data_IF_302670653920
#
_entry.id   IF_302670653920
#
_cell.length_a   1.000
_cell.length_b   1.000
_cell.length_c   1.000
_cell.angle_alpha   90.00
_cell.angle_beta   90.00
_cell.angle_gamma   90.00
#
_symmetry.space_group_name_H-M   'P 1'
#
loop_
_entity.id
_entity.type
_entity.pdbx_description
1 polymer ?
#
# COMPACT_ATOMS: atom_id res chain seq x y z
N UNK A 1 -2.15 -3.62 24.36
CA UNK A 1 -1.10 -4.59 24.49
C UNK A 1 -1.69 -5.81 23.84
N UNK A 2 -2.34 -5.78 23.15
CA UNK A 2 -3.44 -6.98 22.33
C UNK A 2 -2.48 -7.25 21.07
N UNK A 3 -2.13 -6.16 20.25
CA UNK A 3 -1.22 -5.79 19.10
C UNK A 3 -0.20 -6.89 18.83
N UNK A 4 0.72 -7.00 19.70
CA UNK A 4 1.79 -7.04 20.08
C UNK A 4 2.29 -8.70 19.70
N UNK A 5 0.85 -9.53 20.49
CA UNK A 5 1.30 -10.69 19.91
C UNK A 5 0.33 -11.26 18.72
N UNK A 6 -0.08 -10.48 17.73
CA UNK A 6 -0.29 -11.08 16.63
C UNK A 6 0.96 -10.58 15.36
N UNK A 7 1.61 -9.74 15.85
CA UNK A 7 2.72 -9.66 14.78
C UNK A 7 3.55 -10.33 14.96
N UNK A 8 4.25 -10.61 16.48
CA UNK A 8 5.27 -11.30 16.28
C UNK A 8 4.56 -12.78 16.24
N UNK A 9 3.68 -13.77 16.15
CA UNK A 9 3.20 -14.55 15.97
C UNK A 9 3.35 -14.52 14.21
N UNK A 10 2.80 -13.27 13.42
CA UNK A 10 2.73 -13.27 11.52
C UNK A 10 4.16 -13.36 11.49
N UNK A 11 5.40 -12.94 12.23
CA UNK A 11 7.14 -13.19 11.81
C UNK A 11 7.24 -14.41 12.33
N UNK A 12 7.19 -15.43 13.47
CA UNK A 12 6.95 -16.37 13.40
C UNK A 12 6.62 -17.22 12.05
N UNK A 13 5.55 -17.44 11.86
CA UNK A 13 4.64 -17.87 10.81
C UNK A 13 5.52 -17.78 9.47
N UNK A 14 6.07 -16.85 9.39
CA UNK A 14 7.04 -16.59 8.05
C UNK A 14 7.79 -16.69 8.47
N UNK A 15 8.66 -16.35 9.60
CA UNK A 15 9.78 -18.01 9.39
C UNK A 15 9.93 -19.37 9.31
N UNK A 16 8.73 -19.72 9.99
CA UNK A 16 8.69 -20.94 9.67
C UNK A 16 8.13 -21.70 8.29
N UNK A 17 7.60 -20.69 7.44
CA UNK A 17 7.21 -21.08 6.02
C UNK A 17 8.62 -20.59 5.34
N UNK A 18 9.66 -20.07 5.34
CA UNK A 18 10.16 -19.79 4.89
C UNK A 18 11.84 -20.98 5.16
N UNK A 19 11.69 -21.16 6.49
CA UNK A 19 12.35 -22.17 7.05
C UNK A 19 12.17 -23.56 6.15
N UNK A 20 10.94 -24.18 6.27
CA UNK A 20 10.27 -24.86 5.48
C UNK A 20 10.42 -24.96 4.12
N UNK A 21 10.47 -24.08 3.38
CA UNK A 21 10.47 -23.61 1.75
C UNK A 21 11.79 -24.08 1.63
N UNK A 22 12.94 -23.58 2.20
CA UNK A 22 14.56 -23.56 2.33
C UNK A 22 14.67 -24.89 2.58
N UNK A 23 14.41 -25.72 3.32
CA UNK A 23 14.33 -27.47 3.73
C UNK A 23 13.80 -28.01 2.64
N UNK A 24 12.51 -27.91 2.13
CA UNK A 24 12.03 -28.42 0.64
C UNK A 24 12.96 -28.22 -0.07
N UNK A 25 13.23 -26.97 -0.18
CA UNK A 25 13.88 -26.79 -1.82
C UNK A 25 14.92 -27.83 -1.69
N UNK A 26 15.79 -27.83 -0.85
CA UNK A 26 17.25 -28.47 -0.81
C UNK A 26 16.81 -29.78 -0.56
N UNK A 27 15.63 -30.19 -0.15
CA UNK A 27 15.09 -31.91 -0.10
C UNK A 27 15.15 -32.37 -1.58
N UNK A 28 14.31 -31.22 -2.18
CA UNK A 28 13.90 -31.74 -3.83
C UNK A 28 14.93 -31.91 -4.86
N UNK A 29 15.96 -30.91 -4.80
CA UNK A 29 17.41 -30.82 -5.53
C UNK A 29 18.33 -31.93 -5.09
N UNK A 30 17.81 -32.59 -4.09
CA UNK A 30 19.07 -33.78 -3.74
C UNK A 30 18.17 -35.19 -4.35
N UNK A 31 16.17 -35.19 -4.12
CA UNK A 31 15.69 -36.12 -4.64
C UNK A 31 15.77 -36.10 -6.40
N UNK A 32 15.90 -34.98 -7.01
CA UNK A 32 16.20 -34.96 -8.62
C UNK A 32 17.78 -35.26 -9.07
N UNK A 33 18.63 -35.29 -8.59
CA UNK A 33 19.92 -35.84 -8.70
C UNK A 33 20.23 -36.94 -8.57
N UNK A 34 19.14 -37.70 -8.08
CA UNK A 34 18.93 -39.19 -8.05
C UNK A 34 18.45 -39.64 -9.21
N UNK A 35 17.84 -39.04 -9.97
CA UNK A 35 16.91 -39.04 -10.81
C UNK A 35 15.75 -39.92 -11.13
N UNK A 36 15.21 -40.06 -9.63
CA UNK A 36 14.00 -40.72 -8.94
C UNK A 36 12.62 -40.45 -9.87
N UNK A 37 12.79 -39.46 -10.19
CA UNK A 37 11.54 -38.72 -10.88
C UNK A 37 11.61 -38.23 -12.66
N UNK A 38 11.52 -38.05 -13.26
CA UNK A 38 11.30 -37.12 -14.64
C UNK A 38 10.80 -35.60 -14.26
N UNK A 39 11.19 -34.49 -14.39
CA UNK A 39 10.86 -33.54 -13.87
C UNK A 39 10.89 -32.66 -14.65
N UNK A 40 10.35 -31.93 -15.28
CA UNK A 40 9.85 -30.89 -16.12
C UNK A 40 11.46 -29.71 -15.76
N UNK A 41 12.41 -29.25 -16.55
CA UNK A 41 13.70 -28.33 -16.76
C UNK A 41 12.83 -26.92 -16.23
N UNK A 42 11.63 -26.54 -16.30
CA UNK A 42 11.15 -25.53 -15.91
C UNK A 42 10.82 -25.41 -13.98
N UNK A 43 10.50 -26.59 -13.74
CA UNK A 43 10.56 -26.50 -12.13
C UNK A 43 11.61 -26.63 -11.60
N UNK A 44 12.43 -27.21 -11.92
CA UNK A 44 14.27 -26.92 -11.50
C UNK A 44 14.12 -25.58 -11.60
N UNK A 45 14.18 -25.14 -12.64
CA UNK A 45 14.20 -23.32 -12.81
C UNK A 45 13.70 -22.67 -11.48
N UNK A 46 12.35 -22.73 -11.28
CA UNK A 46 11.56 -21.87 -9.71
C UNK A 46 12.06 -22.52 -8.80
N UNK A 47 12.78 -24.00 -8.35
CA UNK A 47 13.00 -24.34 -7.07
C UNK A 47 14.13 -23.07 -6.97
N UNK A 48 15.37 -23.24 -7.79
CA UNK A 48 16.61 -22.73 -8.02
C UNK A 48 16.15 -21.32 -7.62
N UNK A 49 15.37 -20.60 -7.52
CA UNK A 49 14.92 -19.23 -7.79
C UNK A 49 13.99 -19.12 -6.46
N UNK A 50 13.10 -19.81 -5.58
CA UNK A 50 12.60 -20.07 -4.45
C UNK A 50 14.12 -20.05 -3.48
N UNK A 51 14.48 -20.46 -3.53
CA UNK A 51 15.91 -20.59 -2.75
C UNK A 51 16.65 -19.12 -1.85
N UNK A 52 15.75 -17.93 -3.43
CA UNK A 52 16.22 -16.80 -3.02
C UNK A 52 15.42 -16.10 -1.84
N UNK A 53 14.06 -16.48 -1.38
CA UNK A 53 13.07 -16.12 -0.28
C UNK A 53 13.90 -16.54 0.77
N UNK A 54 15.06 -17.22 1.17
CA UNK A 54 15.26 -16.85 2.32
C UNK A 54 16.39 -15.55 2.41
N UNK A 55 16.58 -14.83 1.62
CA UNK A 55 16.88 -13.58 2.06
C UNK A 55 15.98 -12.68 2.28
N UNK A 56 14.31 -12.92 2.63
CA UNK A 56 13.66 -12.15 3.10
C UNK A 56 13.96 -12.46 4.71
N UNK A 57 14.52 -13.42 5.25
CA UNK A 57 15.16 -13.44 6.29
C UNK A 57 15.87 -12.07 6.94
N UNK A 58 16.38 -11.34 5.79
CA UNK A 58 16.95 -9.81 5.86
C UNK A 58 16.31 -8.69 6.50
N UNK A 59 14.99 -9.06 5.94
CA UNK A 59 13.95 -7.97 6.57
C UNK A 59 13.34 -8.14 7.95
N UNK A 60 13.75 -9.08 8.54
CA UNK A 60 14.00 -9.53 10.14
C UNK A 60 14.88 -8.84 10.88
N UNK A 61 16.17 -8.93 10.18
CA UNK A 61 17.35 -8.12 10.85
C UNK A 61 17.10 -6.77 10.68
N UNK A 62 16.60 -5.78 9.77
CA UNK A 62 16.44 -4.52 9.73
C UNK A 62 15.16 -3.97 10.36
N UNK A 63 15.11 -3.85 12.08
CA UNK A 63 14.19 -3.33 13.17
C UNK A 63 13.38 -2.01 12.24
N UNK A 64 14.06 -0.97 11.48
CA UNK A 64 13.43 0.04 10.78
C UNK A 64 12.60 -0.32 9.97
N UNK A 65 12.80 -1.04 8.74
CA UNK A 65 11.93 -2.08 7.65
C UNK A 65 10.84 -2.35 8.49
N UNK A 66 10.87 -2.82 9.23
CA UNK A 66 9.71 -3.91 9.76
C UNK A 66 8.60 -2.68 10.25
N UNK A 67 9.18 -1.71 11.22
CA UNK A 67 8.04 -0.38 11.08
C UNK A 67 7.85 0.40 10.22
N UNK A 68 8.33 0.61 8.85
CA UNK A 68 7.89 0.61 7.83
C UNK A 68 6.44 -0.24 6.96
N UNK A 69 6.83 -1.58 7.10
CA UNK A 69 5.89 -2.38 6.33
C UNK A 69 4.48 -2.58 7.68
N UNK A 70 4.84 -2.58 8.96
CA UNK A 70 3.75 -2.83 9.65
C UNK A 70 3.34 -1.02 9.41
N UNK A 71 3.40 -0.08 9.20
CA UNK A 71 2.24 0.95 8.76
C UNK A 71 1.96 0.92 7.59
N UNK A 72 2.06 0.62 6.36
CA UNK A 72 1.91 0.17 5.60
C UNK A 72 0.74 -1.01 5.59
N UNK A 73 1.20 -2.38 5.80
CA UNK A 73 0.06 -3.05 6.18
C UNK A 73 -1.15 -2.26 7.25
N UNK A 74 -0.93 -1.77 8.28
CA UNK A 74 -2.23 -0.46 9.30
C UNK A 74 -2.72 0.18 8.50
N UNK A 75 -2.12 0.74 6.33
CA UNK A 75 -2.80 2.06 5.69
C UNK A 75 -3.90 0.98 5.26
N UNK A 76 -3.13 -0.17 4.19
CA UNK A 76 -3.86 -1.48 3.71
C UNK A 76 -5.51 -1.31 3.98
N UNK A 77 -5.93 -1.95 4.77
CA UNK A 77 -7.30 -1.84 4.73
C UNK A 77 -8.32 -0.59 4.46
N UNK A 78 -7.77 0.19 4.54
CA UNK A 78 -8.50 1.40 4.28
C UNK A 78 -8.74 1.74 2.74
N UNK A 79 -7.36 1.49 2.54
CA UNK A 79 -7.19 1.65 1.08
C UNK A 79 -7.70 0.83 0.13
N UNK A 80 -8.26 0.10 0.59
CA UNK A 80 -8.65 -1.72 0.52
C UNK A 80 -10.03 -0.96 -0.43
N UNK A 81 -10.86 -0.60 0.46
CA UNK A 81 -12.14 0.02 0.09
C UNK A 81 -12.50 0.52 -1.13
N UNK A 82 -11.65 1.69 -1.13
CA UNK A 82 -11.42 2.82 -2.48
C UNK A 82 -11.11 1.43 -3.68
N UNK A 83 -9.64 1.08 -3.44
CA UNK A 83 -8.96 0.01 -4.30
C UNK A 83 -10.23 -0.86 -5.15
N UNK A 84 -11.44 -1.58 -4.19
CA UNK A 84 -12.05 -2.70 -4.64
C UNK A 84 -12.79 -1.85 -5.66
N UNK A 85 -13.14 -0.77 -5.44
CA UNK A 85 -14.32 0.20 -6.42
C UNK A 85 -13.75 0.23 -7.43
N UNK A 86 -12.06 0.79 -7.40
CA UNK A 86 -11.27 0.97 -8.61
C UNK A 86 -11.00 -0.11 -9.80
N UNK A 87 -11.02 -2.01 -8.91
CA UNK A 87 -10.82 -2.45 -9.62
C UNK A 87 -12.21 -2.96 -10.32
N UNK A 88 -13.49 -2.99 -9.49
CA UNK A 88 -14.65 -2.97 -10.18
C UNK A 88 -14.35 -2.18 -11.60
N UNK A 89 -14.15 -0.83 -11.25
CA UNK A 89 -14.34 -0.03 -12.29
C UNK A 89 -13.77 -0.64 -13.81
N UNK A 90 -12.20 -0.82 -13.54
CA UNK A 90 -11.15 -1.53 -14.04
C UNK A 90 -11.74 -2.87 -14.92
N UNK A 91 -12.51 -3.29 -14.05
CA UNK A 91 -12.77 -4.62 -14.60
C UNK A 91 -13.82 -4.25 -15.86
N UNK A 92 -15.10 -3.82 -15.39
CA UNK A 92 -16.06 -3.18 -16.66
C UNK A 92 -15.11 -2.99 -17.52
N UNK A 93 -14.35 -1.58 -18.13
CA UNK A 93 -13.57 -1.32 -18.55
C UNK A 93 -12.88 -2.37 -19.24
N UNK A 94 -12.26 -3.42 -19.07
CA UNK A 94 -11.81 -4.60 -19.33
C UNK A 94 -12.53 -5.45 -20.33
N UNK A 95 -13.90 -5.78 -19.68
CA UNK A 95 -15.17 -6.02 -20.69
C UNK A 95 -15.25 -5.34 -21.68
N UNK A 96 -15.51 -4.44 -21.55
CA UNK A 96 -15.77 -3.38 -22.91
C UNK A 96 -14.56 -3.07 -23.34
N UNK A 97 -13.00 -2.94 -23.44
CA UNK A 97 -12.58 -3.48 -23.70
C UNK A 97 -11.82 -4.70 -24.80
N UNK A 98 -12.23 -5.73 -24.81
CA UNK A 98 -12.71 -7.01 -24.83
C UNK A 98 -13.31 -7.08 -26.01
N UNK A 99 -14.90 -6.65 -25.68
CA UNK A 99 -16.45 -6.45 -27.13
C UNK A 99 -15.44 -5.12 -28.36
N UNK A 100 -14.79 -4.06 -27.60
CA UNK A 100 -14.77 -3.35 -28.97
C UNK A 100 -13.54 -3.34 -29.31
N UNK A 101 -11.92 -4.06 -28.97
CA UNK A 101 -11.17 -3.96 -29.64
C UNK A 101 -10.34 -5.39 -29.38
N UNK A 102 -11.25 -6.63 -29.27
CA UNK A 102 -10.71 -7.89 -29.42
C UNK A 102 -10.28 -8.52 -30.31
N UNK A 103 -11.13 -7.97 -31.86
CA UNK A 103 -10.85 -8.25 -32.79
C UNK A 103 -9.73 -7.66 -33.76
N UNK A 104 -8.84 -6.85 -32.74
CA UNK A 104 -8.03 -5.93 -33.33
C UNK A 104 -6.67 -6.53 -34.08
N UNK A 105 -6.17 -6.96 -34.99
CA UNK A 105 -5.17 -7.88 -34.96
C UNK A 105 -3.81 -6.99 -35.82
N UNK A 106 -2.68 -7.01 -35.48
CA UNK A 106 -1.79 -6.01 -35.62
C UNK A 106 -0.50 -7.56 -36.30
N UNK A 107 -0.69 -6.81 -37.72
CA UNK A 107 0.36 -8.21 -38.87
C UNK A 107 0.99 -7.40 -39.39
N UNK A 108 2.25 -7.79 -39.91
CA UNK A 108 3.29 -7.58 -40.49
C UNK A 108 3.03 -6.15 -41.58
N UNK A 109 1.73 -6.21 -41.88
CA UNK A 109 0.96 -5.65 -43.27
C UNK A 109 0.67 -4.16 -42.50
N UNK A 110 0.27 -4.29 -41.29
CA UNK A 110 -0.26 -3.43 -40.37
C UNK A 110 0.50 -3.15 -39.46
N UNK A 111 1.84 -2.56 -39.12
CA UNK A 111 1.92 -3.34 -37.84
C UNK A 111 1.87 -2.08 -36.64
N UNK A 112 1.48 -2.75 -35.72
CA UNK A 112 1.26 -1.81 -34.18
C UNK A 112 2.23 -1.71 -33.23
N UNK A 113 2.35 -0.23 -33.22
CA UNK A 113 3.66 0.44 -32.18
C UNK A 113 3.15 0.14 -30.82
N UNK A 114 2.42 -0.24 -30.18
CA UNK A 114 1.98 -0.03 -28.68
C UNK A 114 0.92 -1.08 -28.16
N UNK A 115 0.23 -1.94 -29.25
CA UNK A 115 0.04 -2.99 -29.13
C UNK A 115 0.94 -4.08 -29.31
N UNK A 116 0.89 -5.04 -28.26
CA UNK A 116 1.65 -6.24 -28.65
C UNK A 116 1.17 -7.32 -28.31
N UNK A 117 1.62 -8.32 -27.96
CA UNK A 117 1.55 -10.21 -27.67
C UNK A 117 0.99 -9.79 -26.49
N UNK A 118 1.61 -8.89 -25.15
CA UNK A 118 1.66 -8.74 -23.64
C UNK A 118 0.44 -7.66 -23.45
N UNK A 119 0.27 -6.88 -24.63
CA UNK A 119 -0.53 -5.48 -24.32
C UNK A 119 -1.71 -5.62 -25.19
N UNK A 120 -2.77 -6.42 -25.08
CA UNK A 120 -3.95 -6.38 -26.11
C UNK A 120 -5.10 -6.59 -25.64
N UNK A 121 -6.22 -6.73 -26.15
CA UNK A 121 -7.52 -6.82 -25.88
C UNK A 121 -8.08 -7.97 -26.17
N UNK A 122 -7.54 -9.36 -26.63
CA UNK A 122 -7.72 -10.85 -27.44
C UNK A 122 -8.63 -11.52 -26.04
N UNK A 123 -8.16 -11.37 -25.41
CA UNK A 123 -8.70 -12.03 -23.65
C UNK A 123 -8.76 -11.00 -22.49
N UNK A 124 -9.75 -11.12 -21.75
CA UNK A 124 -10.34 -10.68 -20.53
C UNK A 124 -8.39 -10.24 -19.82
N UNK A 125 -8.16 -11.47 -19.25
CA UNK A 125 -6.92 -11.28 -18.69
C UNK A 125 -5.78 -10.53 -19.15
N UNK A 126 -5.65 -10.36 -20.30
CA UNK A 126 -4.42 -9.48 -21.06
C UNK A 126 -4.83 -8.04 -21.06
N UNK A 127 -6.33 -7.91 -21.22
CA UNK A 127 -7.21 -6.71 -21.65
C UNK A 127 -6.94 -5.83 -20.01
N UNK A 128 -7.25 -6.90 -19.01
CA UNK A 128 -6.95 -6.26 -17.46
C UNK A 128 -5.31 -5.37 -17.87
N UNK A 129 -4.22 -6.50 -17.65
CA UNK A 129 -3.17 -6.37 -17.41
C UNK A 129 -3.07 -4.75 -18.75
N UNK A 130 -3.60 -4.89 -19.57
CA UNK A 130 -3.06 -3.80 -20.45
C UNK A 130 -3.75 -2.33 -19.68
N UNK A 131 -5.03 -2.48 -19.42
CA UNK A 131 -5.49 -1.62 -18.36
C UNK A 131 -4.79 -1.08 -17.22
N UNK A 132 -4.38 -2.11 -16.43
CA UNK A 132 -3.01 -1.65 -15.45
C UNK A 132 -2.19 -1.06 -16.01
N UNK A 133 -1.51 -1.30 -17.61
CA UNK A 133 -0.46 -0.35 -17.64
C UNK A 133 -1.25 0.71 -18.04
N UNK A 134 -2.23 1.30 -19.03
CA UNK A 134 -2.77 2.35 -19.26
C UNK A 134 -3.36 3.25 -17.80
N UNK A 135 -3.58 2.80 -16.78
CA UNK A 135 -3.99 3.07 -15.31
C UNK A 135 -2.72 4.33 -14.65
N UNK A 136 -1.46 3.24 -15.00
CA UNK A 136 0.06 3.98 -14.72
C UNK A 136 0.56 5.30 -15.42
N UNK A 137 -0.37 5.46 -16.58
CA UNK A 137 0.11 6.55 -17.65
C UNK A 137 0.74 6.13 -18.61
N UNK A 138 1.23 4.95 -18.51
CA UNK A 138 2.20 4.36 -19.64
C UNK A 138 1.72 3.94 -21.07
N UNK A 139 2.74 4.68 -21.61
CA UNK A 139 2.21 4.62 -23.30
C UNK A 139 0.29 4.29 -23.81
N UNK A 140 -0.49 5.12 -22.84
CA UNK A 140 -1.77 5.19 -22.93
C UNK A 140 -2.30 5.56 -24.40
N UNK A 141 -1.39 6.89 -24.37
CA UNK A 141 -1.85 7.35 -26.10
C UNK A 141 -1.44 6.62 -27.31
N UNK A 142 -0.31 5.40 -27.27
CA UNK A 142 -0.46 5.04 -28.35
C UNK A 142 -0.90 3.84 -28.70
N UNK A 143 -1.33 3.04 -27.57
CA UNK A 143 -2.05 1.92 -27.33
C UNK A 143 -4.01 2.68 -28.36
N UNK A 144 -4.19 3.69 -27.80
CA UNK A 144 -5.30 4.96 -27.81
C UNK A 144 -5.10 4.65 -29.64
N UNK A 145 -3.58 5.26 -30.00
CA UNK A 145 -3.57 5.34 -31.81
C UNK A 145 -4.02 4.31 -32.41
N UNK A 146 -3.41 3.29 -31.83
CA UNK A 146 -3.63 1.89 -32.36
C UNK A 146 -4.91 1.09 -32.80
N UNK A 147 -5.69 1.11 -31.70
CA UNK A 147 -6.87 1.03 -31.66
C UNK A 147 -7.75 1.66 -32.48
N UNK A 148 -7.64 3.02 -32.46
CA UNK A 148 -8.61 4.02 -33.51
C UNK A 148 -7.71 3.16 -35.36
N UNK A 149 -7.44 2.75 -35.69
CA UNK A 149 -7.02 2.03 -37.14
C UNK A 149 -8.22 1.26 -37.22
N UNK A 150 -8.26 1.29 -38.71
CA UNK A 150 -9.25 0.19 -39.61
C UNK A 150 -9.24 -0.51 -39.29
N UNK A 151 -9.79 -1.81 -38.73
CA UNK A 151 -10.14 -3.52 -39.39
C UNK A 151 -10.37 -3.08 -40.70
N UNK A 152 -9.36 -3.43 -41.66
CA UNK A 152 -9.72 -4.15 -43.22
C UNK A 152 -10.02 -5.81 -43.09
N UNK A 153 -10.08 -6.13 -41.82
CA UNK A 153 -10.61 -7.66 -41.75
C UNK A 153 -12.22 -7.92 -42.17
N UNK A 154 -12.44 -8.00 -43.52
CA UNK A 154 -13.78 -8.16 -44.57
C UNK A 154 -14.84 -8.44 -44.30
N UNK A 155 -15.32 -8.55 -42.18
CA UNK A 155 -16.69 -8.92 -41.87
C UNK A 155 -17.06 -7.17 -41.61
N UNK A 156 -15.87 -6.24 -41.02
CA UNK A 156 -16.47 -5.09 -40.47
C UNK A 156 -16.00 -4.01 -40.65
N UNK A 157 -15.78 -3.69 -41.93
CA UNK A 157 -15.60 -2.51 -42.93
C UNK A 157 -16.57 -1.05 -42.96
N UNK A 158 -17.23 -0.84 -42.45
CA UNK A 158 -18.07 0.21 -42.17
C UNK A 158 -17.98 0.64 -40.63
N UNK A 159 -17.40 -0.15 -39.57
CA UNK A 159 -17.08 0.46 -38.46
C UNK A 159 -16.16 1.12 -38.19
N UNK A 160 -15.37 1.62 -39.26
CA UNK A 160 -13.92 2.58 -38.98
C UNK A 160 -14.56 3.63 -38.18
N UNK A 161 -15.61 4.33 -38.84
CA UNK A 161 -15.67 5.60 -38.24
C UNK A 161 -16.49 5.79 -36.81
N UNK A 162 -16.69 4.75 -36.57
CA UNK A 162 -17.32 4.60 -35.05
C UNK A 162 -16.24 4.30 -34.11
N UNK A 163 -14.88 3.01 -34.52
CA UNK A 163 -13.77 3.25 -33.29
C UNK A 163 -13.23 4.74 -33.58
N UNK A 164 -12.97 5.45 -34.81
CA UNK A 164 -11.89 6.46 -34.40
C UNK A 164 -12.91 7.59 -33.75
N UNK A 165 -14.45 7.29 -32.94
CA UNK A 165 -14.32 8.35 -31.98
C UNK A 165 -14.26 7.73 -30.68
N UNK A 166 -14.48 6.44 -30.78
CA UNK A 166 -15.11 5.60 -29.42
C UNK A 166 -14.22 5.26 -28.93
N UNK A 167 -12.53 4.90 -29.85
CA UNK A 167 -11.53 4.80 -28.92
C UNK A 167 -10.89 6.02 -28.01
N UNK A 168 -10.83 6.96 -28.44
CA UNK A 168 -10.66 8.26 -27.81
C UNK A 168 -11.14 8.48 -26.73
N UNK A 169 -12.63 8.42 -27.19
CA UNK A 169 -14.00 8.36 -25.54
C UNK A 169 -13.14 7.42 -24.54
N UNK A 170 -13.33 6.55 -25.05
CA UNK A 170 -12.82 5.21 -23.96
C UNK A 170 -11.83 5.55 -23.19
N UNK A 171 -10.35 5.81 -23.81
CA UNK A 171 -9.56 5.84 -23.33
C UNK A 171 -9.15 7.05 -22.71
N UNK A 172 -9.66 7.96 -22.97
CA UNK A 172 -9.93 9.53 -22.32
C UNK A 172 -10.64 9.65 -21.27
N UNK A 173 -11.53 9.20 -21.21
CA UNK A 173 -12.66 8.80 -19.97
C UNK A 173 -11.32 7.51 -18.72
N UNK A 174 -10.93 6.48 -19.18
CA UNK A 174 -10.55 5.63 -18.53
C UNK A 174 -9.42 6.23 -17.74
N UNK A 175 -8.90 7.27 -17.95
CA UNK A 175 -7.15 7.78 -17.82
C UNK A 175 -7.55 8.77 -16.71
N UNK A 176 -8.77 9.88 -17.29
CA UNK A 176 -9.18 10.67 -16.27
C UNK A 176 -9.61 10.18 -15.23
N UNK A 177 -10.84 9.50 -15.47
CA UNK A 177 -11.30 8.68 -14.54
C UNK A 177 -10.09 7.78 -13.10
N UNK A 178 -9.15 7.17 -13.76
CA UNK A 178 -8.68 6.65 -12.88
C UNK A 178 -7.22 7.32 -12.28
N UNK A 179 -7.27 8.67 -13.16
CA UNK A 179 -6.43 9.86 -12.25
C UNK A 179 -7.39 10.59 -11.08
N UNK A 180 -8.19 10.62 -11.64
CA UNK A 180 -9.17 11.22 -10.52
C UNK A 180 -9.56 10.13 -9.13
N UNK A 181 -9.00 9.25 -9.31
CA UNK A 181 -9.55 7.80 -8.17
C UNK A 181 -7.84 7.63 -7.63
N UNK A 182 -6.62 7.40 -8.09
CA UNK A 182 -5.78 7.96 -7.71
C UNK A 182 -5.13 8.76 -6.70
N UNK A 183 -5.88 10.21 -6.83
CA UNK A 183 -5.86 11.38 -6.47
C UNK A 183 -6.64 10.95 -5.31
N UNK A 184 -7.34 10.92 -5.17
CA UNK A 184 -8.86 10.37 -3.92
C UNK A 184 -8.17 9.42 -2.87
N UNK A 185 -7.57 8.24 -3.56
CA UNK A 185 -6.85 7.32 -2.51
C UNK A 185 -5.29 8.05 -1.78
N UNK A 186 -4.77 8.61 -2.50
CA UNK A 186 -3.83 9.96 -2.28
C UNK A 186 -4.34 10.73 -0.69
N UNK A 187 -5.32 11.40 -1.12
CA UNK A 187 -6.02 12.45 0.09
C UNK A 187 -6.56 11.69 0.73
N UNK A 188 -7.43 10.47 0.21
CA UNK A 188 -7.40 9.61 1.93
C UNK A 188 -6.42 8.81 2.27
N UNK A 189 -5.00 8.24 2.28
CA UNK A 189 -4.46 8.57 2.81
C UNK A 189 -3.78 9.39 3.72
N UNK A 190 -3.78 10.11 3.17
CA UNK A 190 -3.12 11.69 4.07
C UNK A 190 -3.85 12.25 4.89
N UNK A 191 -5.13 12.24 4.29
CA UNK A 191 -6.09 12.66 5.79
C UNK A 191 -6.23 11.41 6.99
N UNK A 192 -6.31 10.48 6.64
CA UNK A 192 -5.74 9.65 7.69
C UNK A 192 -4.37 9.71 8.63
N UNK A 193 -3.48 9.78 7.84
CA UNK A 193 -1.88 10.30 8.63
C UNK A 193 -2.12 11.84 9.36
N UNK A 194 -2.72 12.66 8.94
CA UNK A 194 -3.14 13.90 9.75
C UNK A 194 -3.79 13.80 10.92
N UNK A 195 -5.15 12.89 10.40
CA UNK A 195 -6.42 12.71 11.86
C UNK A 195 -5.16 11.96 12.74
N UNK A 196 -4.55 10.78 12.64
CA UNK A 196 -3.68 9.87 13.41
C UNK A 196 -2.80 10.74 14.36
N UNK A 197 -2.12 11.66 13.41
CA UNK A 197 -1.41 12.63 13.68
C UNK A 197 -1.60 13.54 14.80
N UNK A 198 -2.98 14.31 14.27
CA UNK A 198 -3.22 14.94 15.49
C UNK A 198 -4.29 14.25 16.86
N UNK A 199 -4.51 13.38 16.66
CA UNK A 199 -5.15 12.49 18.12
C UNK A 199 -4.09 12.26 18.33
N UNK A 200 -3.40 11.85 18.34
CA UNK A 200 -1.42 11.77 19.12
C UNK A 200 -0.92 12.76 20.19
N UNK A 201 -1.79 14.16 19.36
CA UNK A 201 -1.39 15.53 19.88
C UNK A 201 -2.17 15.46 21.28
N UNK A 202 -3.56 15.65 20.89
CA UNK A 202 -4.83 15.74 21.66
C UNK A 202 -4.52 14.49 23.04
N UNK A 203 -4.46 13.22 22.90
CA UNK A 203 -3.96 12.31 23.79
C UNK A 203 -2.68 12.54 24.82
N UNK A 204 -1.81 13.02 24.13
CA UNK A 204 -0.44 13.76 24.79
C UNK A 204 -0.93 14.82 25.78
N UNK A 205 -1.38 15.80 25.27
CA UNK A 205 -2.07 17.43 26.46
C UNK A 205 -3.00 17.00 27.15
N UNK A 206 -3.69 16.33 27.23
CA UNK A 206 -4.79 15.64 28.28
C UNK A 206 -4.07 15.28 29.69
N UNK A 207 -3.19 14.48 29.83
CA UNK A 207 -2.39 13.67 30.87
C UNK A 207 -1.89 15.08 31.65
N UNK A 208 -1.38 16.26 31.07
CA UNK A 208 -1.01 17.54 31.79
C UNK A 208 -2.01 18.44 32.07
N UNK A 209 -3.37 18.34 31.49
CA UNK A 209 -4.35 18.93 32.21
C UNK A 209 -5.04 18.51 33.13
N UNK A 210 -5.35 16.84 33.25
CA UNK A 210 -5.69 16.09 33.91
C UNK A 210 -5.03 16.13 35.49
N UNK A 211 -3.60 16.02 35.32
CA UNK A 211 -2.31 16.22 36.02
C UNK A 211 -2.54 17.78 37.35
N UNK A 212 -2.76 18.44 36.08
CA UNK A 212 -2.79 20.00 37.07
C UNK A 212 -4.43 20.25 37.71
N UNK A 213 -5.25 19.62 36.82
CA UNK A 213 -6.80 19.44 37.42
C UNK A 213 -6.85 18.88 38.94
N UNK A 214 -6.43 17.49 38.95
CA UNK A 214 -6.43 16.86 40.28
C UNK A 214 -5.40 17.33 41.40
N UNK A 215 -4.35 17.94 41.07
CA UNK A 215 -3.06 18.55 42.23
C UNK A 215 -2.70 19.38 41.62
N UNK A 216 -3.01 20.17 41.11
CA UNK A 216 -3.18 22.08 40.86
C UNK A 216 -4.04 22.84 42.24
N UNK A 217 -5.01 21.92 42.91
CA UNK A 217 -5.61 22.74 44.09
C UNK A 217 -4.42 22.31 45.28
N UNK A 218 -4.32 21.10 45.44
CA UNK A 218 -2.97 20.85 46.49
C UNK A 218 -2.10 21.55 46.63
N UNK A 219 -1.09 21.57 45.57
CA UNK A 219 0.02 22.50 45.24
C UNK A 219 -0.45 24.07 46.08
N UNK A 220 -1.18 24.47 45.16
CA UNK A 220 -1.75 25.79 45.69
C UNK A 220 -1.87 26.33 48.03
N UNK A 221 -2.41 25.34 48.34
CA UNK A 221 -3.41 25.22 49.16
C UNK A 221 -1.65 24.72 49.94
N UNK A 222 -0.97 24.03 49.77
CA UNK A 222 0.52 23.89 50.55
C UNK A 222 1.54 24.35 50.52
N UNK A 223 1.98 25.63 49.01
CA UNK A 223 2.23 26.39 49.15
C UNK A 223 2.13 27.88 49.85
N UNK A 224 0.71 27.90 50.02
CA UNK A 224 0.20 29.23 51.43
C UNK A 224 1.02 28.63 53.12
N UNK A 225 0.80 27.32 53.48
CA UNK A 225 0.93 27.35 53.93
C UNK A 225 2.74 26.71 54.72
N UNK A 226 3.42 27.00 53.73
CA UNK A 226 4.56 26.90 53.78
C UNK A 226 5.24 28.59 53.51
N UNK A 227 4.78 29.42 53.00
CA UNK A 227 5.03 30.74 53.16
C UNK A 227 4.39 31.37 54.20
N UNK A 228 3.51 30.90 54.99
CA UNK A 228 2.88 31.13 56.22
C UNK A 228 3.66 30.64 57.39
N UNK A 229 4.37 29.25 56.78
CA UNK A 229 4.99 29.10 58.32
C UNK A 229 6.70 29.75 58.27
N UNK A 230 7.33 29.88 57.30
CA UNK A 230 8.44 30.81 56.32
C UNK A 230 8.49 32.13 57.41
N UNK A 231 6.83 32.97 56.97
CA UNK A 231 6.84 34.05 57.38
C UNK A 231 6.67 33.90 59.18
N UNK A 232 6.27 32.90 59.77
CA UNK A 232 6.03 32.41 61.38
C UNK A 232 7.43 32.18 61.93
N UNK A 233 8.17 31.64 60.90
CA UNK A 233 9.39 31.22 61.30
C UNK A 233 10.70 32.68 61.67
N UNK A 234 10.12 33.25 60.47
CA UNK A 234 11.33 34.73 60.55
C UNK A 234 10.76 35.42 61.44
N UNK A 235 9.70 35.51 61.62
CA UNK A 235 9.07 36.57 63.13
C UNK A 235 9.20 36.42 64.64
N UNK A 236 9.65 35.10 64.83
CA UNK A 236 10.14 34.16 65.54
C UNK A 236 11.31 34.67 65.87
N UNK A 237 12.16 34.57 64.98
CA UNK A 237 13.74 35.28 64.80
C UNK A 237 14.23 36.66 65.09
N UNK A 238 13.34 37.26 64.57
CA UNK A 238 13.54 38.54 64.56
C UNK A 238 12.80 38.99 65.83
N UNK A 239 12.13 38.28 66.73
CA UNK A 239 11.38 38.68 67.86
C UNK A 239 12.76 38.00 69.02
N UNK A 240 13.01 37.07 68.94
CA UNK A 240 14.49 36.02 69.51
C UNK A 240 15.55 37.22 69.85
N UNK A 241 15.81 38.30 68.46
CA UNK A 241 17.08 39.27 68.70
C UNK A 241 16.63 40.49 68.98
N UNK A 242 15.31 40.77 69.72
CA UNK A 242 14.93 42.24 69.86
C UNK A 242 14.61 42.05 71.78
N UNK A 243 14.22 40.74 71.99
CA UNK A 243 14.62 40.15 73.46
C UNK A 243 15.72 40.26 74.17
N UNK A 244 17.04 40.44 73.67
CA UNK A 244 19.03 40.06 73.99
C UNK A 244 19.69 41.11 73.63
N UNK A 245 18.93 42.37 73.80
CA UNK A 245 19.61 43.99 73.87
C UNK A 245 18.55 44.75 75.21
#
# INVERSE_FOLDING_TARGET
MENCCTWTIAWYQLDAFIVILSAASIIIEKVLNENILPINPTIIRVIRILRIARIFKLLKIANGLQTLMHTVMKALPQVGNLSLLFFLFVFIFATLGVELFGKLECDDEQPCTSLNKHANFKNFGIALLTLFRVATGDNWSGIMKDTMRPNDSSAHAGNHRFLTIISPLYFIAFVVMTQFVLINIVIAVLLKKLEDATTMIEEDAAPDEDMRRQYGPNVQHDGGHVEKLLLDVNALHVKGKITKL
#
